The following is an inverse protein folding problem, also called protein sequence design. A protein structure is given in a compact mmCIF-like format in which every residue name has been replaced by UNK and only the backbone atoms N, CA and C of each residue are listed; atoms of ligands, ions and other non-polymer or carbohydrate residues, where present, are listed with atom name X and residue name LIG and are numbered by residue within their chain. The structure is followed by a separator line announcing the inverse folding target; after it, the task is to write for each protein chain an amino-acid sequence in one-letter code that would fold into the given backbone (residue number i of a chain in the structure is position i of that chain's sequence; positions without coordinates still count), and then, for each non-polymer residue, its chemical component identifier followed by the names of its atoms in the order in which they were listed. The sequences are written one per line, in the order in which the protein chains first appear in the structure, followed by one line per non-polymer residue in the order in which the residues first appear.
data_IF_039905855927
#
_entry.id   IF_039905855927
#
_cell.length_a   1.000
_cell.length_b   1.000
_cell.length_c   1.000
_cell.angle_alpha   90.00
_cell.angle_beta   90.00
_cell.angle_gamma   90.00
#
_symmetry.space_group_name_H-M   'P 1'
#
loop_
_entity.id
_entity.type
_entity.pdbx_description
1 polymer ?
#
# COMPACT_ATOMS: atom_id res chain seq x y z
N UNK A 1 -0.39 -12.41 12.97
CA UNK A 1 -0.21 -12.50 11.33
C UNK A 1 -0.51 -11.00 11.54
N UNK A 2 0.34 -9.95 10.62
CA UNK A 2 0.39 -8.92 10.09
C UNK A 2 -0.94 -9.07 8.77
N UNK A 3 -1.27 -7.69 8.85
CA UNK A 3 -2.94 -7.48 8.18
C UNK A 3 -2.24 -6.54 6.99
N UNK A 4 -2.75 -7.36 5.96
CA UNK A 4 -2.50 -7.29 4.73
C UNK A 4 -3.79 -6.29 3.74
N UNK A 5 -3.44 -5.31 3.74
CA UNK A 5 -4.14 -3.82 3.18
C UNK A 5 -3.96 -4.44 0.97
N UNK A 6 -5.64 -3.91 0.76
CA UNK A 6 -5.45 -3.12 -0.49
C UNK A 6 -5.14 -1.79 -0.71
N UNK A 7 -4.86 -1.53 -1.77
CA UNK A 7 -4.62 -0.14 -2.44
C UNK A 7 -5.52 1.03 -1.84
N UNK A 8 -7.05 0.48 -1.77
CA UNK A 8 -8.23 1.45 -1.50
C UNK A 8 -7.97 1.59 0.13
N UNK A 9 -7.25 0.92 0.95
CA UNK A 9 -7.12 0.72 2.14
C UNK A 9 -6.06 1.50 2.90
N UNK A 10 -4.80 1.74 1.80
CA UNK A 10 -3.47 2.34 1.42
C UNK A 10 -4.23 3.58 1.48
N UNK A 11 -4.59 3.70 0.74
CA UNK A 11 -5.25 5.37 0.40
C UNK A 11 -6.21 6.30 1.04
N UNK A 12 -6.64 5.28 1.97
CA UNK A 12 -7.68 6.24 3.08
C UNK A 12 -6.62 6.45 4.20
N UNK A 13 -5.83 5.18 4.57
CA UNK A 13 -4.97 5.55 5.84
C UNK A 13 -3.99 6.41 5.49
N UNK A 14 -3.61 6.69 4.53
CA UNK A 14 -2.68 8.06 3.89
C UNK A 14 -3.18 9.36 3.56
N UNK A 15 -3.89 9.45 3.05
CA UNK A 15 -5.08 10.66 2.77
C UNK A 15 -4.06 10.61 1.26
N UNK A 16 -4.32 9.91 0.67
CA UNK A 16 -3.45 9.87 -0.98
C UNK A 16 -4.53 9.17 -1.90
N UNK A 17 -4.61 9.29 -3.26
CA UNK A 17 -5.29 8.96 -4.40
C UNK A 17 -5.05 7.84 -4.54
N UNK A 18 -5.89 6.63 -4.85
CA UNK A 18 -5.56 5.26 -4.97
C UNK A 18 -4.90 5.21 -6.18
N UNK A 19 -4.71 5.91 -7.07
CA UNK A 19 -4.10 6.29 -8.57
C UNK A 19 -2.16 6.41 -7.90
N UNK A 20 -2.52 7.35 -6.81
CA UNK A 20 -0.82 7.40 -6.61
C UNK A 20 -0.18 5.90 -6.01
N UNK A 21 -1.02 5.78 -4.76
CA UNK A 21 -0.75 3.85 -4.62
C UNK A 21 -0.49 3.07 -5.11
N UNK A 22 -1.11 3.13 -6.43
CA UNK A 22 -0.50 1.97 -7.83
C UNK A 22 0.58 2.43 -8.55
N UNK A 23 0.84 4.11 -8.55
CA UNK A 23 2.06 4.27 -9.34
C UNK A 23 3.37 4.25 -8.42
N UNK A 24 3.13 4.05 -7.12
CA UNK A 24 4.42 3.30 -5.83
C UNK A 24 5.29 2.45 -6.69
N UNK A 25 4.00 1.24 -7.36
CA UNK A 25 4.98 0.46 -7.83
C UNK A 25 5.57 0.19 -9.01
N UNK A 26 5.68 1.28 -9.76
CA UNK A 26 6.17 1.65 -10.80
C UNK A 26 7.43 2.46 -10.92
N UNK A 27 7.80 2.84 -9.18
CA UNK A 27 8.49 3.84 -9.43
C UNK A 27 8.86 5.35 -8.57
N UNK A 28 8.32 5.32 -7.43
CA UNK A 28 7.59 5.90 -6.64
C UNK A 28 8.35 5.88 -5.29
N UNK A 29 8.59 7.17 -4.40
CA UNK A 29 8.94 6.91 -2.91
C UNK A 29 7.80 6.31 -1.93
N UNK A 30 7.36 5.81 -2.29
CA UNK A 30 6.22 4.84 -1.14
C UNK A 30 6.02 3.70 -0.97
N UNK A 31 5.50 3.11 0.38
CA UNK A 31 5.40 1.99 0.57
C UNK A 31 5.10 0.88 -0.63
N UNK A 32 5.94 -0.04 -0.41
CA UNK A 32 6.27 -1.22 -1.35
C UNK A 32 5.20 -2.15 -0.95
N UNK A 33 4.53 -2.47 -2.51
CA UNK A 33 3.61 -3.46 -1.78
C UNK A 33 3.95 -5.48 -2.23
N UNK A 34 3.52 -6.28 -1.58
CA UNK A 34 3.81 -7.36 -1.65
C UNK A 34 2.56 -8.08 -2.89
N UNK A 35 3.29 -8.18 -3.90
CA UNK A 35 2.73 -8.75 -4.95
C UNK A 35 2.39 -10.66 -4.75
N UNK A 36 0.56 -10.46 -4.68
CA UNK A 36 0.29 -11.91 -4.54
C UNK A 36 -0.43 -12.85 -5.74
N UNK A 37 -0.13 -13.94 -6.02
CA UNK A 37 -0.64 -14.40 -6.84
C UNK A 37 -1.77 -15.12 -7.39
N UNK A 38 -2.67 -14.31 -8.25
CA UNK A 38 -4.26 -13.97 -8.26
C UNK A 38 -4.89 -13.26 -7.19
N UNK A 39 -4.51 -12.58 -6.51
CA UNK A 39 -4.93 -11.75 -5.13
C UNK A 39 -4.81 -10.08 -5.78
N UNK A 40 -3.30 -9.87 -6.49
CA UNK A 40 -2.85 -8.30 -6.83
C UNK A 40 -2.10 -8.18 -5.94
N UNK A 41 -1.92 -7.05 -5.74
CA UNK A 41 -1.01 -5.94 -4.81
C UNK A 41 -1.37 -6.04 -3.24
N UNK A 42 -1.10 -5.99 -2.39
CA UNK A 42 -1.21 -5.73 -0.86
C UNK A 42 0.27 -4.75 -0.27
N UNK A 43 -0.27 -4.52 0.92
CA UNK A 43 0.65 -3.78 1.65
C UNK A 43 0.52 -4.20 3.39
N UNK A 44 1.49 -4.50 3.30
CA UNK A 44 1.96 -4.73 5.22
C UNK A 44 0.78 -3.47 5.95
N UNK A 45 -0.06 -4.08 7.10
CA UNK A 45 -0.36 -2.23 7.48
C UNK A 45 0.78 -2.07 8.63
N UNK A 46 1.39 -2.54 9.08
CA UNK A 46 2.53 -2.34 10.34
C UNK A 46 3.43 -1.44 9.46
N UNK A 47 3.98 -2.09 7.93
CA UNK A 47 4.38 -0.80 7.11
C UNK A 47 4.14 0.56 7.25
N UNK A 48 2.64 0.57 6.10
CA UNK A 48 2.12 1.42 6.19
C UNK A 48 1.85 2.88 7.54
N UNK A 49 1.84 1.70 8.40
CA UNK A 49 1.58 2.70 9.82
C UNK A 49 2.66 3.85 9.74
N UNK A 50 3.95 3.15 9.58
CA UNK A 50 5.35 3.74 10.03
C UNK A 50 5.28 5.12 8.61
N UNK A 51 4.34 5.30 8.21
CA UNK A 51 4.14 6.83 6.84
C UNK A 51 3.23 7.36 7.20
N UNK A 52 2.61 6.88 8.90
CA UNK A 52 1.56 7.95 9.30
C UNK A 52 2.49 8.87 10.23
N UNK A 53 3.13 10.00 9.81
CA UNK A 53 3.63 10.60 10.95
C UNK A 53 3.06 12.02 10.57
#
# INVERSE_FOLDING_TARGET
MDRLLTAVQVSKMLSVRVSEVLRWNKGGNGPVPIVIPGIGLRWSQSEIELWIH
#
